data_IF_771484997769
#
_entry.id   IF_771484997769
#
_cell.length_a   1.000
_cell.length_b   1.000
_cell.length_c   1.000
_cell.angle_alpha   90.00
_cell.angle_beta   90.00
_cell.angle_gamma   90.00
#
_symmetry.space_group_name_H-M   'P 1'
#
loop_
_entity.id
_entity.type
_entity.pdbx_description
1 polymer ?
#
# COMPACT_ATOMS: atom_id res chain seq x y z
N UNK A 1 1.66 34.24 60.10
CA UNK A 1 0.74 33.34 59.17
C UNK A 1 0.32 34.10 57.97
N UNK A 2 0.83 34.74 57.39
CA UNK A 2 0.51 35.35 56.26
C UNK A 2 1.67 35.89 55.57
N UNK A 3 2.79 35.19 54.96
CA UNK A 3 3.76 35.33 54.00
C UNK A 3 4.00 34.24 52.55
N UNK A 4 2.98 33.42 52.92
CA UNK A 4 2.81 32.07 52.43
C UNK A 4 1.66 31.99 51.05
N UNK A 5 0.87 33.02 51.16
CA UNK A 5 -0.36 32.87 50.00
C UNK A 5 0.10 33.95 49.13
N UNK A 6 1.01 34.71 48.85
CA UNK A 6 1.19 35.83 48.35
C UNK A 6 2.24 35.28 46.66
N UNK A 7 3.09 34.03 47.20
CA UNK A 7 3.98 33.59 46.47
C UNK A 7 3.59 32.38 45.55
N UNK A 8 2.34 32.18 46.22
CA UNK A 8 1.53 30.79 45.71
C UNK A 8 0.56 31.48 44.27
N UNK A 9 -0.07 32.89 44.27
CA UNK A 9 -0.86 33.45 43.70
C UNK A 9 0.39 33.70 42.23
N UNK A 10 1.26 34.69 42.65
CA UNK A 10 2.26 35.05 41.44
C UNK A 10 2.87 33.75 41.01
N UNK A 11 3.06 32.36 41.32
CA UNK A 11 2.81 31.22 40.47
C UNK A 11 1.61 30.83 39.32
N UNK A 12 0.62 30.63 40.03
CA UNK A 12 -0.17 30.32 39.35
C UNK A 12 -0.55 31.14 38.10
N UNK A 13 -0.76 32.59 37.97
CA UNK A 13 -0.75 33.63 37.18
C UNK A 13 0.95 33.41 36.24
N UNK A 14 1.76 32.92 35.81
CA UNK A 14 2.66 32.78 35.54
C UNK A 14 2.51 31.15 33.91
N UNK A 15 1.91 30.21 34.97
CA UNK A 15 1.13 28.81 34.35
C UNK A 15 0.18 29.49 33.33
N UNK A 16 -0.30 30.11 33.44
CA UNK A 16 -1.38 30.43 32.08
C UNK A 16 -0.92 31.44 30.87
N UNK A 17 0.03 32.13 30.85
CA UNK A 17 0.62 33.04 29.29
C UNK A 17 1.47 32.03 28.97
N UNK A 18 1.04 30.94 29.39
CA UNK A 18 2.47 29.98 28.23
C UNK A 18 1.71 29.28 27.00
N UNK A 19 0.36 28.74 26.99
CA UNK A 19 -0.14 28.18 25.96
C UNK A 19 -0.35 29.00 24.72
N UNK A 20 1.23 29.31 24.05
CA UNK A 20 1.26 29.62 22.62
C UNK A 20 0.53 28.70 22.26
N UNK A 21 -0.77 29.39 21.61
CA UNK A 21 -1.60 28.10 20.59
C UNK A 21 -0.40 27.75 19.51
N UNK A 22 0.25 27.06 18.86
CA UNK A 22 0.60 26.46 17.61
C UNK A 22 -0.27 26.81 16.85
N UNK A 23 0.01 27.84 16.42
CA UNK A 23 -1.26 28.41 15.23
C UNK A 23 -0.99 27.68 13.82
N UNK A 24 -1.95 26.76 13.77
CA UNK A 24 -2.14 25.67 12.72
C UNK A 24 -1.94 25.96 11.68
N UNK A 25 -0.32 25.35 10.79
CA UNK A 25 0.59 26.09 9.88
C UNK A 25 -0.66 26.11 8.70
N UNK A 26 -0.91 26.87 8.62
CA UNK A 26 -2.07 26.84 7.18
C UNK A 26 -1.66 26.30 6.33
N UNK A 27 -2.33 25.89 5.15
CA UNK A 27 -1.81 25.14 4.25
C UNK A 27 -1.83 26.18 3.11
N UNK A 28 -0.52 26.59 2.59
CA UNK A 28 -0.36 27.17 1.33
C UNK A 28 0.08 26.67 0.04
N UNK A 29 -1.02 26.54 -0.53
CA UNK A 29 -0.74 26.01 -2.23
C UNK A 29 0.48 26.20 -2.48
N UNK A 30 0.51 27.35 -2.81
CA UNK A 30 2.13 27.49 -4.04
C UNK A 30 3.15 26.88 -3.55
N UNK A 31 3.21 26.69 -1.99
CA UNK A 31 4.44 26.16 -1.60
C UNK A 31 4.66 25.12 -1.72
N UNK A 32 3.79 24.31 -2.18
CA UNK A 32 3.47 23.02 -2.28
C UNK A 32 3.96 23.00 -3.48
N UNK A 33 2.82 23.78 -4.40
CA UNK A 33 3.38 23.68 -5.82
C UNK A 33 4.90 24.17 -6.26
N UNK A 34 5.69 25.06 -6.00
CA UNK A 34 7.16 25.48 -5.90
C UNK A 34 8.03 24.43 -5.77
N UNK A 35 7.32 23.06 -4.66
CA UNK A 35 8.17 22.16 -3.74
C UNK A 35 8.22 21.17 -5.03
N UNK A 36 6.91 21.08 -5.68
CA UNK A 36 6.61 19.86 -6.76
C UNK A 36 7.18 19.88 -7.80
N UNK A 37 7.40 21.38 -8.73
CA UNK A 37 8.26 21.84 -9.89
C UNK A 37 9.25 21.76 -9.62
N UNK A 38 9.99 21.69 -8.62
CA UNK A 38 11.24 21.84 -8.05
C UNK A 38 11.94 20.53 -8.19
N UNK A 39 11.33 19.46 -7.60
CA UNK A 39 11.36 18.02 -7.35
C UNK A 39 11.48 17.08 -8.55
N UNK A 40 10.17 17.37 -9.34
CA UNK A 40 9.65 17.07 -10.98
C UNK A 40 11.26 17.31 -11.68
N UNK A 41 11.84 18.96 -11.57
CA UNK A 41 12.71 19.26 -11.97
C UNK A 41 14.32 18.28 -11.48
N UNK A 42 14.38 18.04 -10.48
CA UNK A 42 15.67 17.67 -9.77
C UNK A 42 15.99 16.05 -10.37
N UNK A 43 14.36 15.38 -10.19
CA UNK A 43 14.14 13.85 -10.44
C UNK A 43 13.93 13.45 -12.16
N UNK A 44 13.92 14.21 -13.24
CA UNK A 44 13.68 14.55 -14.31
C UNK A 44 11.95 13.56 -14.52
N UNK A 45 11.03 13.94 -13.19
CA UNK A 45 9.73 13.24 -13.37
C UNK A 45 9.43 13.55 -14.43
N UNK A 46 8.49 13.73 -15.46
CA UNK A 46 7.82 14.41 -16.20
C UNK A 46 6.25 14.55 -15.88
N UNK A 47 5.25 13.71 -15.57
CA UNK A 47 4.49 13.77 -14.57
C UNK A 47 4.01 13.80 -12.99
N UNK A 48 3.27 14.24 -12.94
CA UNK A 48 2.91 14.43 -11.22
C UNK A 48 1.08 14.34 -11.11
N UNK A 49 0.37 14.06 -10.45
CA UNK A 49 -1.02 14.44 -10.28
C UNK A 49 -0.55 14.04 -8.45
N UNK A 50 -1.74 15.23 -7.81
CA UNK A 50 -1.24 14.99 -6.03
C UNK A 50 -2.79 15.58 -6.04
N UNK A 51 -3.08 14.96 -5.04
CA UNK A 51 -4.66 14.96 -4.47
C UNK A 51 -4.42 15.14 -2.91
N UNK A 52 -4.95 15.93 -2.24
CA UNK A 52 -5.12 16.03 -0.62
C UNK A 52 -6.47 15.96 -0.16
N UNK A 53 -6.97 15.35 0.76
CA UNK A 53 -7.79 15.43 1.32
C UNK A 53 -7.89 16.22 2.78
N UNK A 54 -8.30 16.69 3.54
CA UNK A 54 -8.79 16.65 4.80
C UNK A 54 -10.06 16.61 5.14
N UNK A 55 -10.53 16.20 6.46
CA UNK A 55 -11.99 16.53 6.95
C UNK A 55 -12.72 16.32 5.88
N UNK A 56 -12.46 15.23 4.87
CA UNK A 56 -13.55 14.79 4.12
C UNK A 56 -13.51 15.99 2.78
N UNK A 57 -12.56 16.70 2.97
CA UNK A 57 -12.54 18.12 1.92
C UNK A 57 -11.48 17.95 0.70
N UNK A 58 -11.54 18.11 -0.15
CA UNK A 58 -10.40 18.09 -0.98
C UNK A 58 -10.02 19.75 -1.36
N UNK A 59 -8.86 19.51 -0.84
CA UNK A 59 -8.24 20.68 0.02
C UNK A 59 -6.82 21.07 -1.12
N UNK A 60 -6.43 20.51 -2.12
CA UNK A 60 -5.39 20.19 -3.12
C UNK A 60 -5.53 19.16 -4.45
N UNK A 61 -5.83 19.78 -5.82
CA UNK A 61 -6.16 18.37 -6.63
C UNK A 61 -5.25 19.28 -7.82
N UNK A 62 -4.57 18.92 -7.76
CA UNK A 62 -3.14 19.36 -9.43
C UNK A 62 -2.64 17.99 -10.46
N UNK A 63 -2.30 18.52 -11.45
CA UNK A 63 -1.76 17.92 -12.25
C UNK A 63 -0.58 18.42 -12.99
N UNK A 64 0.82 18.02 -12.77
CA UNK A 64 2.04 19.01 -12.80
C UNK A 64 2.37 18.02 -14.03
N UNK A 65 2.81 19.08 -15.16
CA UNK A 65 4.46 18.22 -16.20
C UNK A 65 3.30 17.75 -17.85
N UNK A 66 3.96 16.45 -18.45
CA UNK A 66 2.89 16.11 -19.33
C UNK A 66 3.04 14.73 -18.91
N UNK A 67 1.88 14.00 -19.66
CA UNK A 67 1.37 12.82 -19.85
C UNK A 67 2.02 12.06 -20.43
N UNK A 68 2.51 13.06 -21.76
CA UNK A 68 3.09 12.30 -23.23
C UNK A 68 3.71 13.88 -23.19
N UNK A 69 5.58 13.35 -23.06
CA UNK A 69 6.47 14.46 -23.14
C UNK A 69 6.21 14.77 -24.57
N UNK A 70 6.30 14.42 -25.46
CA UNK A 70 6.55 14.10 -27.15
C UNK A 70 5.38 14.87 -28.05
N UNK A 71 4.34 14.73 -27.36
CA UNK A 71 3.00 15.46 -27.78
C UNK A 71 2.34 16.87 -26.45
N UNK A 72 3.45 16.77 -25.76
CA UNK A 72 3.56 17.58 -25.01
C UNK A 72 1.75 17.88 -24.22
N UNK A 73 1.11 16.71 -23.74
CA UNK A 73 0.00 16.28 -23.13
C UNK A 73 -0.10 16.46 -21.78
N UNK A 74 -0.75 17.34 -21.16
CA UNK A 74 -0.58 17.99 -19.93
C UNK A 74 -1.33 16.58 -19.22
N UNK A 75 -1.05 16.93 -17.80
CA UNK A 75 -1.96 15.50 -17.11
C UNK A 75 -2.70 16.45 -16.59
N UNK A 76 -4.22 15.29 -16.72
CA UNK A 76 -5.74 15.53 -16.78
C UNK A 76 -6.28 15.38 -15.06
N UNK A 77 -7.17 15.27 -14.72
CA UNK A 77 -7.53 14.87 -13.68
C UNK A 77 -8.51 13.16 -14.25
N UNK A 78 -8.21 13.08 -15.48
CA UNK A 78 -8.12 11.62 -16.28
C UNK A 78 -7.46 10.80 -16.15
N UNK A 79 -5.67 11.71 -15.93
CA UNK A 79 -4.85 10.76 -16.61
C UNK A 79 -4.80 10.00 -15.60
N UNK A 80 -4.32 8.08 -15.97
CA UNK A 80 -4.09 6.71 -15.72
C UNK A 80 -2.77 6.92 -15.09
N UNK A 81 -2.03 6.67 -14.15
CA UNK A 81 -0.84 6.25 -13.57
C UNK A 81 -0.67 4.98 -12.97
N UNK A 82 0.18 4.37 -13.37
CA UNK A 82 0.43 2.67 -12.71
C UNK A 82 0.46 3.19 -11.41
N UNK A 83 -0.10 2.92 -10.19
CA UNK A 83 0.17 2.52 -8.85
C UNK A 83 0.79 2.11 -7.79
N UNK A 84 1.51 0.91 -9.30
CA UNK A 84 2.63 0.14 -8.57
C UNK A 84 2.07 -0.68 -7.16
N UNK A 85 2.98 -0.76 -6.22
CA UNK A 85 2.56 -1.54 -4.62
C UNK A 85 1.52 -1.01 -4.41
N UNK A 86 0.81 0.41 -4.59
CA UNK A 86 -0.59 1.04 -3.74
C UNK A 86 -1.50 -0.57 -4.36
N UNK A 87 -1.30 -1.67 -5.69
CA UNK A 87 -2.82 -2.24 -5.89
C UNK A 87 -2.75 -3.06 -5.02
N UNK A 88 -2.00 -3.43 -3.87
CA UNK A 88 -1.91 -4.18 -2.94
C UNK A 88 -2.88 -4.07 -2.09
N UNK A 89 -3.11 -2.16 -1.61
CA UNK A 89 -4.23 -2.29 -0.40
C UNK A 89 -5.89 -2.79 -1.63
N UNK A 90 -5.95 -2.45 -2.42
CA UNK A 90 -7.25 -3.18 -3.21
C UNK A 90 -7.26 -4.21 -3.14
N UNK A 91 -6.16 -5.42 -3.40
CA UNK A 91 -5.85 -6.74 -3.27
C UNK A 91 -6.60 -7.26 -1.92
N UNK A 92 -6.03 -6.71 -1.15
CA UNK A 92 -6.17 -7.11 0.50
C UNK A 92 -8.26 -6.27 1.09
N UNK A 93 -8.18 -5.49 0.62
CA UNK A 93 -9.82 -5.01 0.70
C UNK A 93 -10.63 -5.88 -0.09
N UNK A 94 -10.32 -6.02 -1.76
CA UNK A 94 -10.82 -7.36 -2.22
C UNK A 94 -11.42 -8.56 -1.21
N UNK A 95 -10.15 -8.99 -0.54
CA UNK A 95 -10.00 -10.53 0.48
C UNK A 95 -11.20 -10.18 1.60
N UNK A 96 -11.00 -9.02 1.79
CA UNK A 96 -12.05 -8.57 3.31
C UNK A 96 -12.95 -8.64 3.09
N UNK A 97 -13.28 -8.00 1.77
CA UNK A 97 -15.10 -8.07 1.70
C UNK A 97 -15.52 -9.67 1.31
N UNK A 98 -14.47 -10.36 0.45
CA UNK A 98 -15.05 -11.80 0.12
C UNK A 98 -14.78 -12.76 2.09
N UNK A 99 -14.35 -12.18 2.64
CA UNK A 99 -14.24 -12.62 4.62
C UNK A 99 -15.23 -12.10 5.02
N UNK A 100 -16.11 -11.26 4.69
CA UNK A 100 -17.09 -10.75 5.57
C UNK A 100 -18.46 -11.15 4.74
N UNK A 101 -17.92 -11.59 3.40
CA UNK A 101 -19.38 -12.72 2.48
C UNK A 101 -19.13 -13.92 3.57
N UNK A 102 -18.06 -14.74 4.00
CA UNK A 102 -17.91 -15.87 4.75
C UNK A 102 -16.94 -16.89 3.28
N UNK A 103 -16.85 -16.01 2.28
CA UNK A 103 -15.82 -16.99 1.02
C UNK A 103 -14.13 -17.36 1.57
N UNK A 104 -13.71 -16.74 2.27
CA UNK A 104 -12.73 -16.55 3.15
C UNK A 104 -12.73 -16.52 4.52
N UNK A 105 -11.90 -17.17 4.61
CA UNK A 105 -11.14 -17.52 6.31
C UNK A 105 -9.97 -16.71 5.82
N UNK A 106 -8.91 -15.89 6.43
CA UNK A 106 -8.01 -15.38 6.73
C UNK A 106 -6.69 -16.24 7.31
N UNK A 107 -6.81 -17.07 7.97
CA UNK A 107 -6.58 -18.11 8.84
C UNK A 107 -6.72 -19.98 8.32
N UNK A 108 -7.24 -19.84 7.39
CA UNK A 108 -7.33 -21.19 6.64
C UNK A 108 -6.52 -21.55 5.51
N UNK A 109 -5.87 -22.67 5.53
CA UNK A 109 -4.87 -23.18 4.57
C UNK A 109 -5.73 -22.35 2.81
N UNK A 110 -4.32 -21.49 1.97
CA UNK A 110 -4.73 -21.06 1.03
C UNK A 110 -4.85 -22.11 -0.22
N UNK A 111 -4.39 -23.46 0.20
CA UNK A 111 -5.06 -24.80 -1.00
C UNK A 111 -6.48 -25.19 -0.97
N UNK A 112 -7.21 -24.47 0.23
CA UNK A 112 -8.81 -25.08 0.64
C UNK A 112 -9.83 -23.72 -0.20
N UNK A 113 -8.64 -23.10 -0.85
CA UNK A 113 -9.99 -21.94 -1.92
C UNK A 113 -9.12 -22.09 -3.20
N UNK A 114 -7.70 -22.46 -2.99
CA UNK A 114 -6.80 -23.03 -4.61
C UNK A 114 -6.08 -23.94 -4.68
N UNK A 115 -6.84 -25.19 -5.30
CA UNK A 115 -6.47 -26.56 -4.56
C UNK A 115 -5.03 -26.48 -5.22
N UNK A 116 -4.81 -26.21 -6.53
CA UNK A 116 -3.44 -26.14 -7.47
C UNK A 116 -2.37 -25.74 -6.82
N UNK A 117 -2.51 -24.33 -5.94
CA UNK A 117 -1.83 -23.78 -5.70
C UNK A 117 -0.58 -24.69 -4.83
N UNK A 118 0.41 -24.18 -4.50
CA UNK A 118 1.95 -25.34 -4.23
C UNK A 118 2.97 -24.42 -4.10
N UNK A 119 3.96 -24.20 -2.90
CA UNK A 119 4.79 -23.95 -2.90
C UNK A 119 6.18 -24.42 -2.91
N UNK A 120 7.21 -24.24 -2.94
CA UNK A 120 8.62 -25.08 -2.55
C UNK A 120 8.64 -26.30 -1.44
N UNK A 121 8.18 -26.19 -0.28
CA UNK A 121 8.18 -26.96 0.67
C UNK A 121 6.73 -27.65 1.18
N UNK A 122 6.56 -28.79 0.99
CA UNK A 122 5.04 -29.47 1.19
C UNK A 122 4.03 -29.00 2.86
N UNK A 123 5.12 -29.10 3.45
CA UNK A 123 4.61 -28.50 5.26
C UNK A 123 3.74 -27.08 4.56
N UNK A 124 5.03 -26.02 3.84
CA UNK A 124 4.44 -24.55 3.77
C UNK A 124 2.87 -24.79 2.70
N UNK A 125 3.03 -25.66 1.89
CA UNK A 125 2.35 -25.68 0.90
C UNK A 125 0.43 -26.41 1.54
N UNK A 126 1.02 -27.01 2.86
CA UNK A 126 -0.22 -27.37 3.58
C UNK A 126 -1.15 -26.58 4.46
N UNK A 127 -0.28 -25.19 5.22
CA UNK A 127 -0.05 -24.51 6.11
C UNK A 127 -0.09 -23.24 5.83
N UNK A 128 0.48 -22.52 4.78
CA UNK A 128 0.27 -21.16 4.27
C UNK A 128 -0.86 -20.72 4.11
N UNK A 129 -1.67 -19.42 4.68
CA UNK A 129 -2.66 -18.78 4.96
C UNK A 129 -2.69 -17.58 3.96
N UNK A 130 -4.21 -16.98 3.52
CA UNK A 130 -4.23 -15.41 3.37
C UNK A 130 -3.40 -14.50 4.03
N UNK A 131 -3.88 -14.46 5.36
CA UNK A 131 -3.06 -13.71 6.31
C UNK A 131 -1.73 -13.57 6.20
N UNK A 132 -0.50 -15.00 5.88
CA UNK A 132 0.56 -15.23 5.81
C UNK A 132 1.21 -14.50 4.89
N UNK A 133 0.43 -14.73 3.34
CA UNK A 133 0.66 -14.10 2.25
C UNK A 133 0.49 -12.71 2.38
N UNK A 134 -0.30 -12.14 2.81
CA UNK A 134 -0.34 -10.43 2.89
C UNK A 134 0.43 -10.08 3.78
N UNK A 135 1.02 -10.28 5.05
CA UNK A 135 1.46 -10.20 5.83
C UNK A 135 3.29 -10.48 5.66
N UNK A 136 3.45 -11.32 4.49
CA UNK A 136 4.87 -10.76 3.86
C UNK A 136 5.71 -12.23 4.40
N UNK A 137 5.12 -13.45 4.98
CA UNK A 137 5.78 -13.79 6.09
C UNK A 137 5.91 -15.42 5.50
N UNK A 138 5.88 -15.53 4.10
CA UNK A 138 6.07 -16.91 3.62
C UNK A 138 7.39 -17.45 3.73
N UNK A 139 8.34 -16.73 3.93
CA UNK A 139 9.88 -16.72 3.80
C UNK A 139 10.39 -16.56 2.29
N UNK A 140 9.50 -16.89 1.41
CA UNK A 140 9.86 -16.52 -0.42
C UNK A 140 10.56 -15.28 -0.20
N UNK A 141 11.48 -15.43 -1.13
CA UNK A 141 12.43 -14.28 -1.95
C UNK A 141 11.72 -13.62 -2.64
N UNK A 142 11.95 -12.20 -3.16
CA UNK A 142 11.39 -11.63 -4.15
C UNK A 142 12.11 -12.35 -5.44
N UNK A 143 11.44 -12.56 -6.30
CA UNK A 143 11.52 -12.60 -7.80
C UNK A 143 10.84 -12.12 -9.00
N UNK A 144 11.11 -10.44 -8.87
CA UNK A 144 10.23 -9.72 -9.44
C UNK A 144 9.91 -9.58 -11.03
N UNK A 145 11.48 -10.15 -11.60
CA UNK A 145 11.91 -10.66 -12.87
C UNK A 145 11.02 -11.72 -13.57
N UNK A 146 10.61 -12.58 -12.41
CA UNK A 146 9.32 -13.96 -13.49
C UNK A 146 8.11 -13.38 -13.65
N UNK A 147 7.82 -12.21 -13.56
CA UNK A 147 6.11 -11.85 -14.02
C UNK A 147 6.63 -10.36 -15.26
N UNK A 148 7.66 -9.51 -14.64
CA UNK A 148 7.84 -8.31 -15.44
C UNK A 148 8.56 -8.42 -16.73
N UNK A 149 7.76 -8.19 -17.98
CA UNK A 149 7.47 -7.74 -18.99
C UNK A 149 7.65 -9.95 -19.67
N UNK A 150 7.39 -10.98 -18.82
CA UNK A 150 7.19 -12.42 -19.20
C UNK A 150 6.20 -12.63 -19.67
N UNK A 151 5.09 -11.97 -20.19
CA UNK A 151 4.35 -12.43 -21.30
C UNK A 151 3.07 -13.66 -20.49
N UNK A 152 3.35 -13.45 -18.98
CA UNK A 152 2.87 -14.95 -17.93
C UNK A 152 1.42 -13.69 -17.18
N UNK A 153 0.30 -14.78 -17.12
CA UNK A 153 -0.80 -14.39 -16.41
C UNK A 153 -0.45 -14.90 -15.31
N UNK A 154 -0.90 -13.95 -14.12
CA UNK A 154 -1.55 -13.81 -12.57
C UNK A 154 -1.39 -15.79 -12.23
N UNK A 155 -1.85 -16.22 -12.51
CA UNK A 155 -1.87 -17.69 -12.63
C UNK A 155 -0.82 -18.83 -12.73
N UNK A 156 -0.67 -18.62 -14.16
CA UNK A 156 1.26 -19.00 -14.65
C UNK A 156 2.16 -18.94 -14.16
N UNK A 157 2.50 -17.13 -13.72
CA UNK A 157 3.12 -16.82 -12.51
C UNK A 157 3.15 -17.79 -10.74
N UNK A 158 1.89 -17.56 -10.46
CA UNK A 158 1.39 -18.25 -9.23
C UNK A 158 2.03 -19.67 -9.39
N UNK A 159 1.72 -20.77 -10.58
CA UNK A 159 1.76 -22.20 -10.61
C UNK A 159 2.98 -22.48 -10.29
N UNK A 160 4.09 -21.00 -11.24
CA UNK A 160 5.65 -21.13 -10.81
C UNK A 160 6.18 -20.95 -9.43
N UNK A 161 5.59 -20.90 -8.58
CA UNK A 161 5.85 -20.42 -6.85
C UNK A 161 6.59 -21.64 -6.59
N UNK A 162 6.03 -22.57 -6.85
CA UNK A 162 6.21 -24.51 -6.45
C UNK A 162 7.93 -24.48 -6.82
N UNK A 163 8.52 -23.85 -7.73
CA UNK A 163 9.29 -24.32 -8.30
C UNK A 163 10.90 -23.12 -7.66
N UNK A 164 10.40 -22.26 -6.37
CA UNK A 164 11.26 -21.09 -6.16
C UNK A 164 11.20 -22.02 -4.27
N UNK A 165 12.80 -21.08 -4.22
CA UNK A 165 13.52 -22.36 -3.19
C UNK A 165 13.08 -20.75 -1.57
N UNK A 166 13.07 -21.55 -0.77
CA UNK A 166 12.90 -20.08 0.45
C UNK A 166 14.09 -19.92 1.13
N UNK A 167 14.54 -18.61 1.80
CA UNK A 167 15.63 -17.95 1.32
C UNK A 167 15.23 -17.93 3.59
N UNK A 168 14.27 -18.03 3.79
CA UNK A 168 13.61 -17.91 5.42
C UNK A 168 13.10 -19.11 5.80
N UNK A 169 12.27 -19.61 7.54
CA UNK A 169 11.65 -20.29 7.54
C UNK A 169 10.31 -19.53 7.58
N UNK A 170 9.08 -20.19 7.04
CA UNK A 170 8.35 -19.98 7.76
C UNK A 170 7.56 -19.01 8.60
N UNK A 171 6.55 -17.96 8.37
CA UNK A 171 6.72 -17.07 9.52
C UNK A 171 7.91 -16.52 10.43
N UNK A 172 8.98 -16.81 10.04
CA UNK A 172 10.61 -16.32 10.63
C UNK A 172 10.28 -14.72 10.80
N UNK A 173 9.89 -14.30 9.97
CA UNK A 173 10.18 -12.65 9.81
C UNK A 173 9.79 -11.97 8.36
N UNK A 174 9.38 -10.78 8.48
CA UNK A 174 8.88 -9.68 7.62
C UNK A 174 10.13 -10.05 6.03
N UNK A 175 9.54 -10.75 5.17
CA UNK A 175 10.21 -10.53 3.52
C UNK A 175 9.40 -10.29 2.72
N UNK A 176 9.17 -9.01 1.98
CA UNK A 176 8.59 -8.18 1.12
C UNK A 176 8.41 -8.85 -0.33
N UNK A 177 7.19 -9.89 -0.52
CA UNK A 177 7.04 -10.08 -1.41
C UNK A 177 5.87 -10.04 -2.70
N UNK A 178 5.86 -9.66 -3.84
CA UNK A 178 4.85 -9.34 -4.95
C UNK A 178 4.27 -10.43 -5.43
N UNK A 179 5.18 -11.33 -5.29
CA UNK A 179 4.85 -13.44 -5.75
C UNK A 179 2.97 -13.69 -5.47
N UNK A 180 3.45 -13.45 -3.60
CA UNK A 180 2.07 -13.64 -2.70
C UNK A 180 0.93 -12.58 -3.14
N UNK A 181 1.13 -11.52 -3.22
CA UNK A 181 0.21 -10.81 -3.98
C UNK A 181 -0.40 -11.05 -5.22
N UNK A 182 0.16 -11.55 -6.26
CA UNK A 182 -0.36 -12.40 -7.44
C UNK A 182 -0.86 -13.54 -7.13
N UNK A 183 -0.47 -13.99 -6.09
CA UNK A 183 -1.39 -15.41 -5.72
C UNK A 183 -2.87 -15.05 -5.08
N UNK A 184 -2.81 -13.79 -4.44
CA UNK A 184 -3.82 -13.30 -3.77
C UNK A 184 -4.39 -12.88 -4.71
N UNK A 185 -4.22 -12.07 -5.84
CA UNK A 185 -5.29 -11.82 -6.58
C UNK A 185 -5.75 -13.15 -7.61
N UNK A 186 -5.44 -14.15 -7.57
CA UNK A 186 -5.97 -15.39 -7.90
C UNK A 186 -7.00 -15.91 -7.11
N UNK A 187 -6.41 -15.48 -6.18
CA UNK A 187 -7.73 -15.89 -4.72
C UNK A 187 -9.29 -14.83 -5.25
N UNK A 188 -8.86 -13.57 -5.17
CA UNK A 188 -10.16 -12.96 -5.46
C UNK A 188 -10.58 -13.27 -6.63
N UNK A 189 -9.99 -13.23 -7.60
CA UNK A 189 -10.54 -14.12 -8.84
C UNK A 189 -11.67 -15.14 -8.79
N UNK A 190 -11.06 -16.26 -7.93
CA UNK A 190 -11.87 -17.43 -7.88
C UNK A 190 -13.08 -17.49 -7.04
N UNK A 191 -12.79 -16.80 -5.96
CA UNK A 191 -14.09 -16.50 -5.07
C UNK A 191 -15.19 -15.60 -5.28
N UNK A 192 -14.26 -14.80 -6.34
CA UNK A 192 -15.64 -13.96 -6.66
C UNK A 192 -16.57 -14.27 -7.70
N UNK A 193 -16.15 -15.25 -8.56
CA UNK A 193 -16.47 -15.89 -9.94
C UNK A 193 -15.85 -15.24 -11.10
N UNK A 194 -14.79 -14.60 -11.26
CA UNK A 194 -14.03 -14.58 -11.88
C UNK A 194 -13.79 -15.66 -13.07
N UNK A 195 -13.23 -15.33 -13.83
CA UNK A 195 -13.31 -16.40 -15.14
C UNK A 195 -11.62 -16.04 -15.85
N UNK A 196 -10.77 -16.99 -16.01
CA UNK A 196 -9.40 -16.68 -15.91
C UNK A 196 -9.66 -15.89 -17.51
N UNK A 197 -8.41 -14.76 -17.31
CA UNK A 197 -8.41 -13.88 -18.22
C UNK A 197 -8.55 -12.29 -18.38
N UNK A 198 -8.59 -11.73 -17.48
CA UNK A 198 -9.00 -10.47 -16.97
C UNK A 198 -8.85 -10.28 -15.20
#
# INVERSE_FOLDING_TARGET
MKLKALSLVLFITLCLAGSASMAEEKFEPNDLRNFIETEMKNWNVPAVAVLIVKNDKVIFSEGFGYRDVEKKLKVTPNTLFGIGSVSKSFTVLALGMLADEKKLDFDQPVRNYLPTFRMYDDYLTGHITPRDMLSHRSGLPRHDLVWYNAGLTGEETTKRIRYLQLSYGFRERFQYNNLMYQASGCLVRKLSGGTEGR
#
